data_IF_641010908763
#
_entry.id   IF_641010908763
#
_cell.length_a   1.000
_cell.length_b   1.000
_cell.length_c   1.000
_cell.angle_alpha   90.00
_cell.angle_beta   90.00
_cell.angle_gamma   90.00
#
_symmetry.space_group_name_H-M   'P 1'
#
loop_
_entity.id
_entity.type
_entity.pdbx_description
1 polymer ?
#
# COMPACT_ATOMS: atom_id res chain seq x y z
N UNK A 1 -31.31 -9.54 -6.12
CA UNK A 1 -29.58 -9.13 -6.11
C UNK A 1 -29.20 -9.68 -6.84
N UNK A 2 -28.86 -9.75 -8.64
CA UNK A 2 -28.35 -10.49 -9.57
C UNK A 2 -27.28 -10.80 -9.64
N UNK A 3 -26.73 -12.04 -9.47
CA UNK A 3 -25.12 -12.88 -9.23
C UNK A 3 -24.06 -12.31 -9.73
N UNK A 4 -24.24 -11.21 -10.99
CA UNK A 4 -23.12 -9.95 -11.62
C UNK A 4 -22.59 -8.85 -10.29
N UNK A 5 -23.76 -8.53 -9.62
CA UNK A 5 -23.30 -7.19 -8.33
C UNK A 5 -22.72 -7.64 -7.45
N UNK A 6 -23.30 -9.63 -7.40
CA UNK A 6 -22.31 -9.89 -5.93
C UNK A 6 -20.67 -10.15 -6.59
N UNK A 7 -20.36 -10.30 -7.11
CA UNK A 7 -19.00 -10.49 -7.90
C UNK A 7 -18.45 -9.44 -8.07
N UNK A 8 -18.80 -8.51 -8.22
CA UNK A 8 -18.44 -7.02 -8.25
C UNK A 8 -18.19 -6.61 -6.67
N UNK A 9 -18.93 -6.80 -5.93
CA UNK A 9 -19.02 -6.18 -4.39
C UNK A 9 -17.57 -6.99 -3.94
N UNK A 10 -17.68 -8.59 -4.24
CA UNK A 10 -16.57 -9.07 -3.34
C UNK A 10 -15.19 -8.84 -3.98
N UNK A 11 -15.06 -8.51 -5.31
CA UNK A 11 -13.74 -8.01 -5.68
C UNK A 11 -13.56 -6.98 -5.29
N UNK A 12 -14.09 -5.70 -5.21
CA UNK A 12 -13.54 -4.27 -4.46
C UNK A 12 -13.53 -4.53 -3.20
N UNK A 13 -13.85 -5.62 -2.21
CA UNK A 13 -13.92 -5.48 -0.89
C UNK A 13 -12.53 -6.62 -1.22
N UNK A 14 -12.41 -7.62 -1.60
CA UNK A 14 -11.10 -8.27 -1.99
C UNK A 14 -9.44 -7.05 -2.23
N UNK A 15 -9.78 -6.26 -2.99
CA UNK A 15 -8.94 -4.97 -3.57
C UNK A 15 -8.77 -4.11 -2.75
N UNK A 16 -9.69 -4.14 -1.79
CA UNK A 16 -9.58 -3.24 -0.75
C UNK A 16 -8.62 -3.86 0.37
N UNK A 17 -8.85 -4.77 0.50
CA UNK A 17 -7.82 -5.72 1.49
C UNK A 17 -6.69 -5.98 1.04
N UNK A 18 -6.24 -6.09 0.05
CA UNK A 18 -5.03 -6.26 -0.86
C UNK A 18 -4.33 -5.17 -0.58
N UNK A 19 -4.90 -3.36 -0.73
CA UNK A 19 -4.19 -2.11 -0.67
C UNK A 19 -4.00 -2.05 0.87
N UNK A 20 -4.78 -2.15 1.89
CA UNK A 20 -4.31 -2.02 2.91
C UNK A 20 -3.21 -3.20 3.46
N UNK A 21 -3.20 -4.53 2.69
CA UNK A 21 -1.72 -5.13 3.50
C UNK A 21 -0.36 -4.00 2.17
N UNK A 22 -0.49 -3.87 1.51
CA UNK A 22 0.29 -3.18 0.30
C UNK A 22 0.86 -2.10 1.64
N UNK A 23 -0.45 -1.35 2.02
CA UNK A 23 -0.06 0.31 2.86
C UNK A 23 0.67 -0.28 3.82
N UNK A 24 0.41 -1.47 4.82
CA UNK A 24 0.95 -2.08 6.04
C UNK A 24 2.30 -2.15 5.91
N UNK A 25 2.80 -2.57 4.64
CA UNK A 25 4.12 -3.22 4.49
C UNK A 25 5.21 -1.68 3.96
N UNK A 26 4.31 -0.86 3.20
CA UNK A 26 5.01 0.74 3.00
C UNK A 26 4.93 1.17 4.12
N UNK A 27 3.96 1.32 5.00
CA UNK A 27 4.48 1.74 6.37
C UNK A 27 5.73 1.23 7.54
N UNK A 28 5.80 0.06 7.45
CA UNK A 28 6.52 -0.77 8.30
C UNK A 28 8.33 -0.27 7.97
N UNK A 29 8.50 -0.15 6.19
CA UNK A 29 9.60 0.23 5.73
C UNK A 29 10.02 1.87 5.83
N UNK A 30 9.02 2.54 6.38
CA UNK A 30 9.00 3.85 6.31
C UNK A 30 9.13 4.25 7.69
N UNK A 31 8.78 3.43 8.70
CA UNK A 31 8.89 3.84 9.95
C UNK A 31 10.50 2.82 10.87
N UNK A 32 10.69 2.00 10.56
CA UNK A 32 12.26 1.32 10.66
C UNK A 32 13.38 1.95 9.72
N UNK A 33 13.03 2.88 8.64
CA UNK A 33 13.93 3.85 7.58
C UNK A 33 14.78 3.00 7.08
N UNK A 34 13.76 1.68 6.76
CA UNK A 34 14.76 1.02 5.40
C UNK A 34 14.42 1.00 3.89
N UNK A 35 15.07 1.02 3.15
CA UNK A 35 14.74 1.41 1.63
C UNK A 35 13.30 -0.24 1.30
N UNK A 36 12.38 0.79 0.67
CA UNK A 36 11.56 -0.60 -0.16
C UNK A 36 12.25 -1.83 -1.27
N UNK A 37 12.66 -0.88 -1.90
CA UNK A 37 13.88 -1.23 -2.84
C UNK A 37 15.14 -1.72 -2.79
N UNK A 38 15.44 -2.95 -3.45
CA UNK A 38 16.63 -3.57 -3.39
C UNK A 38 17.70 -3.06 -4.74
N UNK A 39 19.18 -3.26 -4.59
CA UNK A 39 19.79 -2.93 -5.90
C UNK A 39 19.35 -4.05 -7.42
N UNK A 40 18.60 -5.39 -7.00
CA UNK A 40 18.29 -6.26 -8.08
C UNK A 40 16.89 -6.89 -7.58
N UNK A 41 15.57 -6.29 -8.50
CA UNK A 41 13.87 -6.83 -7.90
C UNK A 41 13.92 -7.57 -8.81
N UNK A 42 14.53 -8.66 -10.05
CA UNK A 42 14.23 -9.43 -10.86
C UNK A 42 14.15 -10.91 -10.09
N UNK A 43 13.76 -11.84 -10.60
CA UNK A 43 13.03 -12.88 -9.98
C UNK A 43 14.53 -14.07 -9.73
N UNK A 44 15.83 -13.61 -10.28
CA UNK A 44 16.95 -14.33 -9.90
C UNK A 44 17.93 -13.57 -8.61
N UNK A 45 16.97 -12.48 -8.28
CA UNK A 45 18.07 -11.84 -7.20
C UNK A 45 18.03 -12.87 -5.87
N UNK A 46 18.58 -12.85 -5.09
CA UNK A 46 18.66 -13.32 -3.98
C UNK A 46 17.99 -12.64 -2.60
N UNK A 47 17.67 -11.10 -3.28
CA UNK A 47 17.29 -10.38 -2.04
C UNK A 47 16.17 -9.52 -3.04
N UNK A 48 15.13 -9.46 -3.44
CA UNK A 48 14.59 -8.37 -4.20
C UNK A 48 13.94 -7.24 -3.66
N UNK A 49 14.81 -7.02 -2.63
CA UNK A 49 14.41 -5.63 -1.95
C UNK A 49 13.21 -5.76 -0.81
N UNK A 50 13.26 -4.53 0.55
CA UNK A 50 12.44 -5.13 1.66
C UNK A 50 11.01 -5.56 1.99
N UNK A 51 10.35 -4.85 0.87
CA UNK A 51 9.35 -4.54 -0.01
C UNK A 51 8.56 -6.15 -0.14
N UNK A 52 9.46 -6.37 -1.03
CA UNK A 52 9.31 -8.04 -2.16
C UNK A 52 9.19 -9.24 -1.06
N UNK A 53 10.38 -9.09 -0.71
CA UNK A 53 10.35 -10.02 1.11
C UNK A 53 9.59 -10.03 2.07
N UNK A 54 9.44 -9.41 2.63
CA UNK A 54 8.38 -8.76 3.48
C UNK A 54 6.81 -9.07 3.02
N UNK A 55 6.82 -9.07 1.76
CA UNK A 55 5.48 -9.41 1.53
C UNK A 55 5.02 -11.09 0.80
N UNK A 56 6.40 -12.03 0.56
CA UNK A 56 6.32 -12.84 0.50
C UNK A 56 6.28 -13.88 1.65
N UNK A 57 6.88 -13.22 2.37
CA UNK A 57 7.36 -13.56 3.93
C UNK A 57 5.74 -13.88 4.89
N UNK A 58 4.67 -12.85 4.57
CA UNK A 58 3.15 -12.24 4.70
C UNK A 58 2.67 -13.21 4.25
N UNK A 59 3.01 -14.19 2.92
CA UNK A 59 1.84 -14.76 2.45
C UNK A 59 2.10 -16.34 3.02
N UNK A 60 3.09 -16.32 3.36
CA UNK A 60 3.30 -18.00 4.44
C UNK A 60 2.25 -18.12 5.26
N UNK A 61 2.02 -16.70 5.86
CA UNK A 61 0.56 -17.09 6.93
C UNK A 61 -0.54 -16.46 6.41
N UNK A 62 -0.79 -15.66 5.24
CA UNK A 62 -1.70 -15.05 5.03
C UNK A 62 -2.30 -15.09 3.13
N UNK A 63 -3.32 -15.99 3.61
CA UNK A 63 -3.52 -16.56 2.64
C UNK A 63 -4.31 -15.45 1.41
N UNK A 64 -4.62 -14.47 1.49
CA UNK A 64 -4.69 -12.98 1.28
C UNK A 64 -4.01 -12.78 0.72
N UNK A 65 -2.37 -12.82 1.01
CA UNK A 65 -1.35 -11.74 0.47
C UNK A 65 -0.87 -12.67 -0.21
N UNK A 66 -1.07 -14.22 -0.26
CA UNK A 66 -0.54 -15.22 -1.01
C UNK A 66 -1.22 -15.44 -2.19
N UNK A 67 -2.59 -14.92 -2.44
CA UNK A 67 -3.48 -14.53 -3.52
C UNK A 67 -2.69 -13.21 -3.55
N UNK A 68 -2.16 -12.18 -3.64
CA UNK A 68 -1.77 -10.89 -4.14
C UNK A 68 -0.67 -11.59 -5.11
N UNK A 69 0.23 -12.47 -4.33
CA UNK A 69 1.48 -13.04 -5.12
C UNK A 69 1.06 -13.48 -6.74
N UNK A 70 -0.15 -14.31 -6.23
CA UNK A 70 -0.33 -15.58 -7.33
C UNK A 70 -1.09 -14.72 -8.01
N UNK A 71 -1.89 -13.85 -8.21
CA UNK A 71 -2.47 -13.47 -9.09
C UNK A 71 -2.25 -11.99 -9.99
N UNK A 72 -0.91 -12.76 -9.94
CA UNK A 72 -0.37 -11.59 -11.59
C UNK A 72 -0.99 -12.06 -12.64
N UNK A 73 -2.61 -12.73 -12.52
CA UNK A 73 -2.52 -13.14 -13.52
C UNK A 73 -3.56 -11.80 -14.45
N UNK A 74 -3.45 -11.18 -15.07
CA UNK A 74 -4.37 -9.94 -15.93
C UNK A 74 -4.21 -8.29 -15.44
N UNK A 75 -2.81 -7.69 -15.50
CA UNK A 75 -2.88 -6.65 -15.64
C UNK A 75 -2.71 -5.70 -14.50
N UNK A 76 -2.94 -6.38 -13.17
CA UNK A 76 -2.71 -5.82 -12.03
C UNK A 76 -1.25 -6.20 -10.95
N UNK A 77 -0.63 -5.98 -11.80
CA UNK A 77 0.58 -6.41 -10.62
C UNK A 77 0.92 -5.20 -10.36
N UNK A 78 0.32 -5.17 -8.31
CA UNK A 78 0.69 -4.32 -7.78
C UNK A 78 2.08 -4.60 -7.41
N UNK A 79 2.97 -5.55 -7.98
CA UNK A 79 4.22 -5.92 -7.48
C UNK A 79 5.23 -5.26 -8.74
N UNK A 80 4.64 -4.36 -9.48
CA UNK A 80 5.18 -3.71 -10.47
C UNK A 80 6.31 -2.60 -10.41
N UNK A 81 7.28 -2.35 -10.61
CA UNK A 81 7.84 -0.86 -9.55
C UNK A 81 6.86 0.51 -10.00
N UNK A 82 6.09 0.40 -11.23
CA UNK A 82 5.42 1.42 -11.75
C UNK A 82 4.29 1.58 -10.63
N UNK A 83 3.13 0.93 -10.36
CA UNK A 83 2.34 0.50 -9.76
C UNK A 83 2.55 0.65 -7.96
N UNK A 84 3.99 -0.01 -7.83
CA UNK A 84 4.41 0.80 -6.23
C UNK A 84 4.60 1.61 -6.17
N UNK A 85 5.60 2.82 -7.38
CA UNK A 85 5.39 3.86 -7.22
C UNK A 85 4.71 4.85 -7.13
N UNK A 86 3.82 4.70 -7.91
CA UNK A 86 1.73 5.04 -7.56
C UNK A 86 1.31 5.21 -6.58
N UNK A 87 1.36 3.73 -5.55
CA UNK A 87 1.15 3.26 -4.40
C UNK A 87 1.57 4.39 -3.26
N UNK A 88 2.93 4.50 -3.40
CA UNK A 88 3.98 5.28 -2.83
C UNK A 88 3.18 6.53 -2.80
N UNK A 89 3.09 7.09 -4.18
CA UNK A 89 2.89 8.72 -3.91
C UNK A 89 1.50 8.72 -3.33
N UNK A 90 0.76 7.85 -3.95
CA UNK A 90 -0.78 8.04 -3.28
C UNK A 90 -0.59 8.87 -1.99
N UNK A 91 0.03 6.65 -0.89
CA UNK A 91 -0.19 6.83 0.53
C UNK A 91 0.84 8.47 0.62
N UNK A 92 1.95 9.36 0.13
CA UNK A 92 2.58 10.00 0.64
C UNK A 92 1.67 11.38 0.75
N UNK A 93 1.26 11.42 -0.64
CA UNK A 93 0.03 12.63 -0.77
C UNK A 93 -1.43 12.39 0.35
N UNK A 94 -1.59 11.37 0.68
CA UNK A 94 -2.34 11.01 1.77
C UNK A 94 -2.26 11.76 2.84
N UNK A 95 -0.82 11.15 3.59
CA UNK A 95 -0.16 11.61 5.12
C UNK A 95 0.31 13.33 3.91
N UNK A 96 0.52 13.69 3.23
CA UNK A 96 0.64 15.27 3.42
C UNK A 96 -0.26 15.90 3.77
N UNK A 97 -1.31 15.62 3.36
CA UNK A 97 -3.00 15.91 2.79
C UNK A 97 -3.17 16.26 4.59
N UNK A 98 -3.20 15.09 5.25
CA UNK A 98 -3.80 15.00 6.73
C UNK A 98 -2.57 15.72 7.38
N UNK A 99 -1.55 16.36 7.15
CA UNK A 99 -0.80 16.90 7.91
C UNK A 99 -1.26 18.46 7.55
N UNK A 100 -1.44 18.50 6.26
CA UNK A 100 -1.36 19.92 6.21
C UNK A 100 -2.94 19.96 6.84
N UNK A 101 -3.87 19.82 6.80
CA UNK A 101 -5.02 19.73 7.38
C UNK A 101 -4.90 20.05 8.95
N UNK A 102 -4.04 19.35 9.63
CA UNK A 102 -4.48 19.11 11.03
C UNK A 102 -2.97 20.71 11.68
N UNK A 103 -2.26 21.15 10.71
CA UNK A 103 -1.98 22.41 10.50
C UNK A 103 -2.45 23.55 10.21
N UNK A 104 -3.13 23.44 9.39
CA UNK A 104 -4.25 24.47 9.16
C UNK A 104 -5.33 24.75 10.41
N UNK A 105 -5.78 23.64 10.63
CA UNK A 105 -6.93 23.64 11.93
C UNK A 105 -6.41 24.28 13.12
N UNK A 106 -4.49 23.58 13.35
CA UNK A 106 -4.46 24.49 14.58
C UNK A 106 -4.28 26.09 14.60
N UNK A 107 -3.81 25.94 13.56
CA UNK A 107 -3.72 27.71 12.87
C UNK A 107 -4.80 28.54 13.61
N UNK A 108 -5.81 28.20 12.76
CA UNK A 108 -7.92 28.44 12.96
C UNK A 108 -8.02 28.30 14.17
N UNK A 109 -7.59 27.31 15.13
CA UNK A 109 -8.08 27.61 16.66
C UNK A 109 -7.34 28.69 17.31
N UNK A 110 -5.79 28.66 17.37
CA UNK A 110 -5.09 29.70 17.81
C UNK A 110 -5.60 30.86 17.56
N UNK A 111 -5.72 31.50 16.29
CA UNK A 111 -6.41 32.64 16.26
C UNK A 111 -8.00 32.89 16.79
N UNK A 112 -8.47 31.77 16.63
CA UNK A 112 -9.67 32.17 17.42
C UNK A 112 -9.74 32.15 19.06
N UNK A 113 -8.25 31.38 19.52
CA UNK A 113 -8.20 31.82 21.02
C UNK A 113 -7.20 33.79 21.10
N UNK A 114 -6.54 33.89 20.23
CA UNK A 114 -6.05 35.34 20.65
C UNK A 114 -7.01 36.53 20.05
N UNK A 115 -8.58 36.17 20.15
CA UNK A 115 -9.28 37.19 19.49
C UNK A 115 -10.23 37.66 20.72
#
# INVERSE_FOLDING_TARGET
>A
MNVIDKSRVELIKKNRQRLVKIASIVLLCARQLISLRGNDESDLSNNRGNFIEILKWSATTDPLVNAILLDNANNASYLSPSIQNELINLMANQIRKQIAEKVSSFKYEFNVFDS
#
